data_IF_053362813811
#
_entry.id   IF_053362813811
#
_cell.length_a   1.000
_cell.length_b   1.000
_cell.length_c   1.000
_cell.angle_alpha   90.00
_cell.angle_beta   90.00
_cell.angle_gamma   90.00
#
_symmetry.space_group_name_H-M   'P 1'
#
loop_
_entity.id
_entity.type
_entity.pdbx_description
1 polymer ?
#
# COMPACT_ATOMS: atom_id res chain seq x y z
N UNK A 1 -14.53 9.74 7.94
CA UNK A 1 -15.56 8.60 8.30
C UNK A 1 -14.67 7.34 8.87
N UNK A 2 -15.87 6.54 9.38
CA UNK A 2 -15.08 5.49 9.95
C UNK A 2 -14.59 4.20 8.25
N UNK A 3 -13.54 3.69 8.59
CA UNK A 3 -12.97 3.11 7.42
C UNK A 3 -13.64 2.00 7.33
N UNK A 4 -14.20 1.21 6.17
CA UNK A 4 -15.28 0.02 6.06
C UNK A 4 -14.29 -0.93 6.56
N UNK A 5 -14.47 -1.83 7.54
CA UNK A 5 -13.46 -3.02 8.00
C UNK A 5 -12.76 -4.03 7.15
N UNK A 6 -13.23 -4.30 6.17
CA UNK A 6 -13.06 -4.51 4.82
C UNK A 6 -11.72 -4.67 4.36
N UNK A 7 -11.55 -2.81 4.01
CA UNK A 7 -11.13 -2.14 4.05
C UNK A 7 -9.60 -1.89 4.78
N UNK A 8 -9.87 -1.42 6.02
CA UNK A 8 -9.43 -1.43 6.84
C UNK A 8 -8.16 -2.73 6.98
N UNK A 9 -8.80 -3.79 7.06
CA UNK A 9 -8.45 -5.33 7.01
C UNK A 9 -6.92 -5.59 5.98
N UNK A 10 -7.22 -4.68 4.72
CA UNK A 10 -6.69 -5.28 3.45
C UNK A 10 -5.38 -4.08 3.71
N UNK A 11 -5.53 -2.96 4.00
CA UNK A 11 -4.72 -2.21 4.65
C UNK A 11 -3.54 -2.41 5.29
N UNK A 12 -3.89 -3.12 6.70
CA UNK A 12 -3.29 -3.79 7.42
C UNK A 12 -2.39 -5.06 7.67
N UNK A 13 -3.08 -5.30 6.16
CA UNK A 13 -2.16 -6.77 5.91
C UNK A 13 -0.63 -5.91 5.03
N UNK A 14 -0.94 -5.01 4.12
CA UNK A 14 -0.19 -4.13 3.29
C UNK A 14 0.39 -3.90 4.39
N UNK A 15 0.23 -2.91 5.25
CA UNK A 15 1.28 -2.37 6.50
C UNK A 15 2.23 -3.48 7.04
N UNK A 16 1.48 -4.54 7.44
CA UNK A 16 2.07 -6.19 8.22
C UNK A 16 3.30 -6.34 7.60
N UNK A 17 2.98 -6.45 6.25
CA UNK A 17 4.24 -6.66 5.02
C UNK A 17 4.87 -6.14 5.14
N UNK A 18 4.81 -4.42 4.74
CA UNK A 18 5.69 -3.55 4.68
C UNK A 18 6.98 -3.71 6.28
N UNK A 19 6.16 -3.64 7.43
CA UNK A 19 6.86 -3.15 8.38
C UNK A 19 7.69 -4.61 8.48
N UNK A 20 7.54 -6.01 8.28
CA UNK A 20 8.36 -7.02 8.13
C UNK A 20 9.46 -6.80 6.84
N UNK A 21 9.37 -6.36 5.94
CA UNK A 21 10.47 -6.09 5.13
C UNK A 21 11.88 -5.07 5.44
N UNK A 22 10.88 -3.77 5.75
CA UNK A 22 11.64 -2.25 6.51
C UNK A 22 12.40 -3.30 7.74
N UNK A 23 11.97 -4.30 8.39
CA UNK A 23 12.69 -5.01 9.87
C UNK A 23 13.62 -5.48 8.94
N UNK A 24 13.54 -6.33 8.02
CA UNK A 24 14.59 -7.22 7.73
C UNK A 24 15.48 -6.66 6.52
N UNK A 25 15.74 -5.63 5.63
CA UNK A 25 15.98 -4.96 5.03
C UNK A 25 16.84 -4.22 5.83
N UNK A 26 16.75 -3.55 7.11
CA UNK A 26 17.45 -2.57 8.57
C UNK A 26 18.05 -3.62 8.68
N UNK A 27 18.13 -4.73 9.24
CA UNK A 27 18.92 -5.80 9.04
C UNK A 27 20.32 -6.06 8.56
N UNK A 28 19.90 -6.26 7.49
CA UNK A 28 20.98 -6.62 6.42
C UNK A 28 21.45 -5.13 6.25
N UNK A 29 21.17 -3.87 6.51
CA UNK A 29 21.96 -2.63 6.17
C UNK A 29 21.47 -2.27 5.04
N UNK A 30 20.33 -2.49 4.11
CA UNK A 30 20.03 -1.93 2.85
C UNK A 30 18.57 -0.56 3.12
N UNK A 31 19.58 0.28 3.66
CA UNK A 31 18.44 1.35 3.66
C UNK A 31 17.50 1.92 2.48
N UNK A 32 18.22 1.47 1.47
CA UNK A 32 17.00 2.11 0.59
C UNK A 32 15.85 1.87 -0.02
N UNK A 33 16.19 0.06 0.64
CA UNK A 33 15.09 -0.59 0.71
C UNK A 33 13.95 -0.18 1.62
N UNK A 34 14.65 0.02 3.28
CA UNK A 34 13.65 0.98 4.05
C UNK A 34 13.25 1.49 3.46
N UNK A 35 14.07 2.71 2.76
CA UNK A 35 12.90 4.27 2.73
C UNK A 35 11.69 3.81 1.42
N UNK A 36 12.21 3.03 0.70
CA UNK A 36 10.99 2.45 -0.31
C UNK A 36 9.93 2.10 0.44
N UNK A 37 10.54 0.75 1.11
CA UNK A 37 8.81 0.30 1.50
C UNK A 37 8.23 1.23 2.91
N UNK A 38 9.09 2.15 3.18
CA UNK A 38 8.56 3.24 4.43
C UNK A 38 7.65 4.76 3.80
N UNK A 39 8.17 4.75 2.57
CA UNK A 39 7.48 5.65 0.97
C UNK A 39 6.02 5.10 0.82
N UNK A 40 5.97 3.49 0.80
CA UNK A 40 4.99 3.27 -0.19
C UNK A 40 3.47 2.80 1.26
N UNK A 41 3.86 2.93 2.55
CA UNK A 41 3.46 2.69 3.65
C UNK A 41 3.07 4.29 4.65
N UNK A 42 3.45 4.79 4.26
CA UNK A 42 3.64 6.02 5.27
C UNK A 42 2.34 6.90 5.28
N UNK A 43 1.53 6.73 4.44
CA UNK A 43 0.12 7.20 4.11
C UNK A 43 -1.35 6.41 4.98
N UNK A 44 -0.76 5.42 4.72
CA UNK A 44 -1.99 4.13 5.58
C UNK A 44 -2.36 4.28 7.13
N UNK A 45 -1.59 4.82 8.00
CA UNK A 45 -2.25 5.10 9.22
C UNK A 45 -3.32 5.86 8.99
N UNK A 46 -3.05 7.10 8.32
CA UNK A 46 -4.04 8.37 8.27
C UNK A 46 -5.34 8.39 7.72
N UNK A 47 -5.02 6.83 6.84
CA UNK A 47 -6.33 6.57 6.03
C UNK A 47 -6.91 5.52 6.85
N UNK A 48 -6.53 4.87 8.39
CA UNK A 48 -6.99 4.20 8.81
C UNK A 48 -7.57 4.74 10.42
N UNK A 49 -6.78 5.72 10.87
CA UNK A 49 -7.01 6.46 11.62
C UNK A 49 -8.39 8.01 11.68
N UNK A 50 -8.62 8.35 10.14
CA UNK A 50 -9.15 9.09 9.70
C UNK A 50 -9.60 9.00 8.05
N UNK A 51 -10.52 7.53 7.79
CA UNK A 51 -11.07 7.27 6.51
C UNK A 51 -11.35 8.48 5.53
N UNK A 52 -10.91 8.73 4.66
CA UNK A 52 -11.29 9.62 3.21
C UNK A 52 -11.16 8.25 1.53
N UNK A 53 -11.45 8.22 1.52
CA UNK A 53 -12.10 7.72 0.01
C UNK A 53 -10.96 8.52 -0.87
N UNK A 54 -11.00 9.84 -0.81
CA UNK A 54 -9.73 10.58 -1.62
C UNK A 54 -8.00 10.18 -1.44
N UNK A 55 -8.12 10.00 -0.50
CA UNK A 55 -6.68 9.26 0.17
C UNK A 55 -6.55 8.47 0.05
N UNK A 56 -7.41 7.24 0.26
CA UNK A 56 -7.28 5.95 0.01
C UNK A 56 -6.75 5.73 -2.21
N UNK A 57 -8.03 6.65 -2.92
CA UNK A 57 -7.84 6.88 -4.42
C UNK A 57 -6.26 7.34 -4.20
N UNK A 58 -5.46 8.28 -3.58
CA UNK A 58 -4.69 8.53 -4.20
C UNK A 58 -3.30 7.70 -3.75
N UNK A 59 -3.35 6.80 -2.62
CA UNK A 59 -2.83 5.75 -2.50
C UNK A 59 -2.87 4.76 -3.45
N UNK A 60 -3.85 4.25 -3.83
CA UNK A 60 -4.11 3.27 -5.15
C UNK A 60 -3.29 3.77 -6.53
N UNK A 61 -3.50 4.96 -6.93
CA UNK A 61 -3.33 6.11 -8.34
C UNK A 61 -1.64 6.27 -8.21
N UNK A 62 -1.00 7.29 -7.00
CA UNK A 62 -0.37 7.66 -7.05
C UNK A 62 1.34 6.94 -6.00
N UNK A 63 0.82 6.40 -4.88
CA UNK A 63 1.63 6.01 -4.42
C UNK A 63 1.92 4.20 -4.71
N UNK A 64 1.02 3.54 -4.79
CA UNK A 64 1.02 2.45 -5.33
C UNK A 64 1.98 2.30 -6.47
N UNK A 65 1.96 3.07 -7.05
CA UNK A 65 2.53 2.94 -8.69
C UNK A 65 3.90 3.60 -8.66
N UNK A 66 4.00 4.47 -7.74
CA UNK A 66 4.82 5.32 -7.91
C UNK A 66 6.10 3.97 -6.73
N UNK A 67 5.94 3.03 -5.71
CA UNK A 67 6.41 2.24 -5.43
C UNK A 67 6.79 1.06 -6.45
N UNK A 68 5.62 0.96 -6.96
CA UNK A 68 6.15 -0.19 -8.42
C UNK A 68 7.51 0.24 -9.06
N UNK A 69 7.24 1.51 -9.64
CA UNK A 69 8.36 1.75 -10.13
C UNK A 69 9.94 1.71 -9.46
N UNK A 70 9.78 1.92 -8.24
CA UNK A 70 11.11 2.41 -7.88
C UNK A 70 11.62 0.83 -7.45
N UNK A 71 10.42 -0.31 -7.26
CA UNK A 71 10.79 -1.67 -7.62
C UNK A 71 11.20 -2.24 -8.83
N UNK A 72 11.17 -1.80 -9.94
CA UNK A 72 10.99 -2.19 -11.42
C UNK A 72 12.74 -2.76 -10.83
N UNK A 73 12.59 -4.24 -11.58
CA UNK A 73 13.81 -5.04 -11.69
C UNK A 73 14.53 -5.25 -10.09
N UNK A 74 14.12 -4.96 -8.76
CA UNK A 74 14.04 -6.31 -7.67
C UNK A 74 13.06 -7.03 -7.73
N UNK A 75 14.14 -8.33 -7.25
CA UNK A 75 12.75 -9.97 -6.78
C UNK A 75 12.29 -9.56 -5.16
N UNK A 76 11.50 -8.84 -5.08
CA UNK A 76 10.89 -8.85 -3.88
C UNK A 76 9.71 -9.12 -3.84
N UNK A 77 9.01 -10.31 -3.12
CA UNK A 77 7.69 -10.19 -2.60
C UNK A 77 6.76 -8.99 -3.31
N UNK A 78 5.61 -9.90 -3.63
CA UNK A 78 4.85 -8.85 -4.07
C UNK A 78 3.62 -8.60 -3.50
N UNK A 79 3.28 -7.57 -3.08
CA UNK A 79 1.57 -6.81 -2.91
C UNK A 79 0.60 -7.35 -3.34
N UNK A 80 0.43 -8.51 -4.22
CA UNK A 80 0.04 -8.47 -5.50
C UNK A 80 -1.82 -8.74 -5.00
N UNK A 81 -1.89 -9.53 -3.90
CA UNK A 81 -3.24 -10.66 -3.41
C UNK A 81 -3.41 -9.42 -2.20
N UNK A 82 -2.42 -8.67 -2.01
CA UNK A 82 -3.76 -7.23 -1.00
C UNK A 82 -4.00 -6.12 -2.46
N UNK A 83 -3.27 -5.58 -2.78
CA UNK A 83 -4.07 -5.10 -3.66
C UNK A 83 -5.05 -4.75 -4.61
N UNK A 84 -4.87 -6.74 -5.09
CA UNK A 84 -6.25 -7.10 -5.68
C UNK A 84 -7.66 -7.27 -4.63
N UNK A 85 -7.54 -7.85 -3.54
CA UNK A 85 -8.50 -7.62 -2.74
C UNK A 85 -8.73 -6.02 -2.67
N UNK A 86 -7.82 -5.37 -2.37
CA UNK A 86 -8.15 -3.66 -2.43
C UNK A 86 -8.70 -3.45 -3.56
N UNK A 87 -8.24 -3.33 -4.90
CA UNK A 87 -9.18 -2.86 -5.68
C UNK A 87 -10.57 -3.28 -5.96
N UNK A 88 -10.81 -4.66 -5.86
CA UNK A 88 -12.52 -5.05 -5.64
C UNK A 88 -12.83 -4.56 -4.69
N UNK A 89 -12.14 -4.18 -3.20
CA UNK A 89 -13.25 -3.11 -2.37
C UNK A 89 -13.57 -1.75 -2.92
N UNK A 90 -12.25 -1.16 -3.26
CA UNK A 90 -12.86 -0.13 -4.18
C UNK A 90 -13.82 0.37 -5.01
N UNK A 91 -14.00 -0.81 -5.50
CA UNK A 91 -14.59 -0.93 -6.97
C UNK A 91 -16.43 -1.07 -6.36
N UNK A 92 -16.49 -1.85 -5.23
CA UNK A 92 -17.64 -2.28 -4.43
C UNK A 92 -18.05 -1.14 -3.55
N UNK A 93 -17.07 -0.04 -3.16
CA UNK A 93 -17.85 1.21 -2.84
C UNK A 93 -17.65 2.37 -3.90
N UNK A 94 -17.04 2.52 -4.81
CA UNK A 94 -17.25 2.94 -6.12
C UNK A 94 -16.58 4.08 -6.01
N UNK A 95 -15.35 3.84 -5.87
CA UNK A 95 -14.11 4.51 -5.37
C UNK A 95 -13.00 4.59 -6.84
N UNK A 96 -12.34 5.60 -7.61
CA UNK A 96 -11.94 5.85 -8.73
C UNK A 96 -10.20 5.05 -8.78
N UNK A 97 -10.50 3.96 -9.23
CA UNK A 97 -9.43 3.18 -9.48
C UNK A 97 -8.86 3.55 -11.25
N UNK A 98 -7.66 4.16 -11.41
CA UNK A 98 -7.43 3.91 -12.62
C UNK A 98 -6.81 2.74 -12.91
N UNK A 99 -6.96 2.55 -13.97
CA UNK A 99 -6.17 1.10 -14.43
C UNK A 99 -5.08 1.52 -14.97
N UNK A 100 -3.68 0.38 -14.94
CA UNK A 100 -2.79 0.75 -15.55
C UNK A 100 -2.87 0.03 -16.68
N UNK A 101 -2.19 1.21 -17.58
CA UNK A 101 -2.16 1.11 -19.11
C UNK A 101 -0.96 0.19 -19.39
#
# INVERSE_FOLDING_TARGET
MLCPDEIADVLLRILSVALLRIRKSGSEGHAEECETEADHIHNLPAILQNYSPELLEYYWNIERTGFLTSMAGRSHGSFQDEWHDLRRLMDEHGLNCRDEM
#
